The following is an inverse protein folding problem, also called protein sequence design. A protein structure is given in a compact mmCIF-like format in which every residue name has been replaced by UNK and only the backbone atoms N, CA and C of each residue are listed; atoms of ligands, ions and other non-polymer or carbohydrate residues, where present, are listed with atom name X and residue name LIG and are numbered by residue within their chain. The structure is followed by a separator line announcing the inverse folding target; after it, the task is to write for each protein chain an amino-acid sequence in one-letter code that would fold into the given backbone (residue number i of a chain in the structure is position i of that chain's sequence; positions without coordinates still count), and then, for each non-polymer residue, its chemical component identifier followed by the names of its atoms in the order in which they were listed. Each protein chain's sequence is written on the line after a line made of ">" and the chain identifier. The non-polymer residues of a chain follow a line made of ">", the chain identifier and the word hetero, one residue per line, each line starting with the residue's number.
data_IF_270822718151
#
_entry.id   IF_270822718151
#
_cell.length_a   1.000
_cell.length_b   1.000
_cell.length_c   1.000
_cell.angle_alpha   90.00
_cell.angle_beta   90.00
_cell.angle_gamma   90.00
#
_symmetry.space_group_name_H-M   'P 1'
#
loop_
_entity.id
_entity.type
_entity.pdbx_description
1 polymer ?
#
# COMPACT_ATOMS: atom_id res chain seq x y z
N UNK A 1 5.90 -9.75 -2.48
CA UNK A 1 5.81 -9.38 -1.46
C UNK A 1 4.46 -8.64 -0.93
N UNK A 2 3.56 -8.68 -0.01
CA UNK A 2 2.44 -7.83 0.33
C UNK A 2 2.40 -7.04 1.75
N UNK A 3 1.99 -5.81 1.13
CA UNK A 3 1.74 -4.63 1.53
C UNK A 3 0.61 -4.38 2.86
N UNK A 4 0.29 -5.21 3.87
CA UNK A 4 -0.57 -4.39 4.77
C UNK A 4 -0.63 -3.30 5.05
N UNK A 5 -1.52 -2.56 4.30
CA UNK A 5 -1.85 -0.90 4.21
C UNK A 5 -2.02 -0.33 5.54
N UNK A 6 -1.86 0.83 5.68
CA UNK A 6 -1.83 1.34 7.32
C UNK A 6 -3.26 1.85 7.54
N UNK A 7 -4.38 1.93 6.91
CA UNK A 7 -5.28 2.35 7.07
C UNK A 7 -6.63 0.92 7.16
N UNK A 8 -5.42 -0.32 7.17
CA UNK A 8 -5.97 -1.95 7.68
C UNK A 8 -5.70 -1.79 9.33
N UNK A 9 -5.53 -3.24 9.70
CA UNK A 9 -5.58 -3.59 10.46
C UNK A 9 -3.94 -4.40 10.70
N UNK A 10 -3.58 -4.92 11.87
CA UNK A 10 -2.27 -5.59 11.65
C UNK A 10 -2.94 -7.02 11.33
N UNK A 11 -2.73 -8.09 10.28
CA UNK A 11 -3.55 -9.65 9.89
C UNK A 11 -3.07 -10.67 11.52
N UNK A 12 -4.29 -11.41 10.95
CA UNK A 12 -4.21 -12.17 12.27
C UNK A 12 -2.89 -13.25 11.99
N UNK A 13 -2.18 -14.02 13.18
CA UNK A 13 -0.90 -14.82 13.21
C UNK A 13 -1.25 -15.64 12.27
N UNK A 14 -2.33 -16.04 11.72
CA UNK A 14 -2.47 -17.00 10.75
C UNK A 14 -1.63 -16.81 9.19
N UNK A 15 -1.90 -15.67 9.04
CA UNK A 15 -1.36 -14.58 7.80
C UNK A 15 -0.20 -14.87 7.47
N UNK A 16 0.74 -14.14 8.72
CA UNK A 16 1.89 -14.41 8.78
C UNK A 16 2.20 -15.75 9.20
N UNK A 17 2.35 -16.88 9.58
CA UNK A 17 2.41 -17.96 9.57
C UNK A 17 2.42 -18.84 8.32
N UNK A 18 0.56 -18.75 7.91
CA UNK A 18 1.26 -19.07 6.33
C UNK A 18 2.37 -18.35 5.57
N UNK A 19 2.66 -17.34 5.45
CA UNK A 19 3.75 -16.27 4.85
C UNK A 19 4.89 -16.85 5.00
N UNK A 20 5.21 -17.27 6.52
CA UNK A 20 6.47 -18.18 7.31
C UNK A 20 6.34 -19.24 5.90
N UNK A 21 5.40 -20.25 6.18
CA UNK A 21 5.25 -21.42 5.55
C UNK A 21 5.69 -21.60 4.01
N UNK A 22 4.88 -20.68 3.41
CA UNK A 22 4.81 -20.13 1.75
C UNK A 22 6.18 -19.53 1.66
N UNK A 23 6.81 -19.05 2.13
CA UNK A 23 8.18 -17.86 2.15
C UNK A 23 9.63 -18.13 1.38
N UNK A 24 8.90 -18.65 0.43
CA UNK A 24 9.69 -19.11 -1.24
C UNK A 24 8.65 -18.61 -2.33
N UNK A 25 7.31 -18.07 -2.25
CA UNK A 25 6.33 -18.03 -3.14
C UNK A 25 6.20 -16.15 -3.34
N UNK A 26 7.23 -15.48 -2.65
CA UNK A 26 6.72 -13.81 -2.63
C UNK A 26 5.83 -13.56 -1.92
N UNK A 27 5.74 -14.11 -0.44
CA UNK A 27 4.80 -14.00 0.01
C UNK A 27 4.89 -12.84 1.57
N UNK A 28 6.70 -12.43 1.52
CA UNK A 28 7.06 -11.35 2.97
C UNK A 28 6.42 -10.58 2.92
N UNK A 29 5.94 -10.00 4.10
CA UNK A 29 5.38 -8.58 4.60
C UNK A 29 5.63 -7.67 5.02
N UNK A 30 5.14 -6.62 4.14
CA UNK A 30 5.39 -4.65 4.69
C UNK A 30 4.40 -4.85 5.44
N UNK A 31 4.77 -4.32 6.91
CA UNK A 31 3.40 -4.21 7.69
C UNK A 31 3.46 -2.98 8.33
N UNK A 32 2.57 -1.67 8.18
CA UNK A 32 2.66 -0.61 8.53
C UNK A 32 1.71 -0.35 9.97
N UNK A 33 1.68 0.32 10.66
CA UNK A 33 0.81 1.03 11.83
C UNK A 33 -0.19 1.73 11.26
N UNK A 34 -1.15 1.77 12.01
CA UNK A 34 -2.39 2.28 11.39
C UNK A 34 -2.40 3.69 11.62
N UNK A 35 -1.79 4.00 10.68
CA UNK A 35 -1.94 5.70 10.16
C UNK A 35 -2.27 5.87 8.50
N UNK A 36 -2.49 6.61 8.29
CA UNK A 36 -2.86 7.41 6.73
C UNK A 36 -2.67 8.37 6.66
N UNK A 37 -2.14 8.78 5.78
CA UNK A 37 -2.57 10.15 4.96
C UNK A 37 -3.56 11.04 5.14
N UNK A 38 -4.86 9.48 4.42
CA UNK A 38 -6.51 10.14 4.57
C UNK A 38 -7.19 10.81 5.80
N UNK A 39 -6.44 10.52 6.70
CA UNK A 39 -6.82 10.68 7.76
C UNK A 39 -6.44 11.28 8.79
N UNK A 40 -4.79 11.64 8.56
CA UNK A 40 -3.91 11.74 9.75
C UNK A 40 -2.88 13.37 9.21
N UNK A 41 -3.88 13.76 8.38
CA UNK A 41 -3.14 15.23 7.60
C UNK A 41 -3.32 15.58 6.41
N UNK A 42 -3.56 14.78 5.52
CA UNK A 42 -3.12 14.83 4.30
C UNK A 42 -4.86 14.62 3.47
N UNK A 43 -5.85 14.32 4.18
CA UNK A 43 -7.06 14.39 4.02
C UNK A 43 -7.59 15.40 2.96
N UNK A 44 -9.08 15.57 2.79
CA UNK A 44 -9.50 16.72 2.10
C UNK A 44 -11.08 16.96 2.38
N UNK A 45 -11.48 17.77 3.64
CA UNK A 45 -10.89 18.71 4.17
C UNK A 45 -9.09 18.15 4.68
N UNK A 46 -8.20 18.85 5.14
CA UNK A 46 -7.61 18.45 5.95
C UNK A 46 -7.68 17.86 7.31
N UNK A 47 -7.11 16.50 7.42
CA UNK A 47 -7.51 15.67 8.58
C UNK A 47 -6.42 16.30 9.75
N UNK A 48 -6.78 15.66 11.01
CA UNK A 48 -5.84 15.69 11.99
C UNK A 48 -4.34 15.33 11.91
N UNK A 49 -3.54 16.46 11.57
CA UNK A 49 -1.90 16.11 11.83
C UNK A 49 -1.11 15.36 12.65
N UNK A 50 -2.13 15.60 14.11
CA UNK A 50 -1.67 14.67 14.99
C UNK A 50 -2.62 13.50 15.33
N UNK A 51 -3.10 13.19 14.70
CA UNK A 51 -3.71 11.91 14.70
C UNK A 51 -2.72 10.22 15.34
N UNK A 52 -3.25 9.53 15.95
CA UNK A 52 -4.42 9.52 16.40
C UNK A 52 -4.54 10.25 17.39
N UNK A 53 -5.64 10.32 18.45
CA UNK A 53 -6.34 11.07 19.56
C UNK A 53 -5.28 10.71 20.91
N UNK A 54 -5.06 9.30 21.14
CA UNK A 54 -4.40 8.74 22.21
C UNK A 54 -3.03 8.22 21.96
N UNK A 55 -2.23 9.06 22.05
CA UNK A 55 -1.07 8.34 21.74
C UNK A 55 -0.40 7.12 22.61
N UNK A 56 -0.48 7.13 23.73
CA UNK A 56 -0.17 6.20 25.12
C UNK A 56 -0.88 4.88 24.20
N UNK A 57 -1.96 5.01 23.85
CA UNK A 57 -2.76 3.87 23.84
C UNK A 57 -2.61 3.38 22.42
N UNK A 58 -1.98 4.01 21.15
CA UNK A 58 -1.09 3.97 20.11
C UNK A 58 0.07 3.25 20.20
N UNK A 59 1.26 3.68 21.07
CA UNK A 59 2.56 3.16 21.26
C UNK A 59 2.22 1.57 22.07
N UNK A 60 1.03 1.81 23.06
CA UNK A 60 0.98 0.59 23.42
C UNK A 60 0.55 -0.48 22.46
N UNK A 61 -0.23 -0.55 22.06
CA UNK A 61 -0.62 -1.38 21.20
C UNK A 61 0.14 -1.25 19.66
N UNK A 62 1.36 -0.77 19.16
CA UNK A 62 1.74 -1.04 18.42
C UNK A 62 3.24 -2.17 19.11
N UNK A 63 3.28 -1.73 20.37
CA UNK A 63 4.48 -2.45 20.80
C UNK A 63 4.36 -4.01 21.50
N UNK A 64 2.66 -4.09 21.73
CA UNK A 64 1.99 -5.54 21.59
C UNK A 64 1.87 -6.17 20.19
N UNK A 65 1.85 -5.37 19.13
CA UNK A 65 1.99 -5.81 17.94
C UNK A 65 3.42 -6.35 17.86
N UNK A 66 4.28 -5.92 17.44
CA UNK A 66 5.81 -6.14 17.30
C UNK A 66 6.18 -7.06 18.31
N UNK A 67 5.53 -7.72 19.37
CA UNK A 67 5.98 -8.49 20.43
C UNK A 67 4.96 -10.03 19.70
N UNK A 68 4.04 -9.85 19.08
CA UNK A 68 3.21 -10.98 18.28
C UNK A 68 3.66 -11.06 17.35
N UNK A 69 4.43 -10.28 16.49
CA UNK A 69 4.96 -10.16 15.06
C UNK A 69 6.31 -10.62 14.78
N UNK A 70 7.15 -9.96 15.56
CA UNK A 70 8.37 -9.86 15.39
C UNK A 70 9.05 -11.28 15.10
N UNK A 71 8.69 -12.14 15.48
CA UNK A 71 9.24 -13.72 15.10
C UNK A 71 9.05 -14.41 13.88
N UNK A 72 8.16 -13.65 13.19
CA UNK A 72 7.75 -14.17 11.77
C UNK A 72 8.55 -13.78 10.77
N UNK A 73 9.54 -14.97 10.29
CA UNK A 73 10.66 -14.50 9.22
C UNK A 73 10.02 -14.27 7.56
N UNK A 74 8.67 -14.26 8.02
CA UNK A 74 8.41 -13.45 6.50
C UNK A 74 7.98 -11.67 6.37
N UNK A 75 8.21 -11.51 7.91
CA UNK A 75 8.25 -10.00 8.34
C UNK A 75 9.07 -9.42 8.12
N UNK A 76 9.28 -8.53 6.90
CA UNK A 76 10.71 -8.05 5.68
C UNK A 76 10.91 -6.86 6.36
N UNK A 77 10.10 -5.62 6.82
CA UNK A 77 9.85 -4.38 7.60
C UNK A 77 8.73 -3.65 8.08
N UNK A 78 8.60 -2.77 9.19
CA UNK A 78 7.92 -1.94 9.70
C UNK A 78 7.99 -0.60 9.00
N UNK A 79 6.88 -0.32 8.99
CA UNK A 79 6.39 1.23 8.25
C UNK A 79 5.58 1.70 9.07
N UNK A 80 5.68 3.28 9.81
CA UNK A 80 5.28 4.32 10.56
C UNK A 80 3.25 4.24 10.10
N UNK A 81 3.53 4.78 8.87
CA UNK A 81 2.01 5.37 8.19
C UNK A 81 2.27 4.73 6.43
N UNK A 82 0.93 4.44 5.81
CA UNK A 82 0.98 5.01 4.77
C UNK A 82 1.08 6.41 4.47
N UNK A 83 1.27 6.98 3.30
CA UNK A 83 1.66 8.36 2.70
C UNK A 83 1.97 9.81 4.49
N UNK A 84 2.07 9.03 5.13
CA UNK A 84 2.63 10.03 6.20
C UNK A 84 3.30 9.46 7.12
N UNK A 85 3.80 10.13 8.00
CA UNK A 85 4.64 9.73 9.19
C UNK A 85 3.50 9.78 10.35
N UNK A 86 3.41 9.16 11.61
CA UNK A 86 3.28 9.11 12.43
C UNK A 86 3.52 10.31 13.41
N UNK A 87 2.55 10.92 14.54
CA UNK A 87 2.75 12.12 14.89
C UNK A 87 4.31 11.71 15.95
N UNK A 88 4.70 13.48 15.77
CA UNK A 88 6.11 13.28 16.28
C UNK A 88 7.00 12.49 17.00
N UNK A 89 6.21 12.07 18.58
CA UNK A 89 6.31 11.87 19.78
C UNK A 89 6.31 10.05 19.44
N UNK A 90 5.00 9.60 18.77
CA UNK A 90 5.22 8.25 18.69
C UNK A 90 5.81 8.05 17.63
N UNK A 91 6.28 8.19 16.29
CA UNK A 91 7.31 8.32 15.20
C UNK A 91 8.67 8.53 16.02
N UNK A 92 9.20 8.95 17.04
CA UNK A 92 10.58 9.36 17.80
C UNK A 92 10.16 7.87 19.06
N UNK A 93 9.52 7.50 19.16
CA UNK A 93 9.39 6.49 20.07
C UNK A 93 9.51 5.04 19.53
N UNK A 94 8.30 4.93 18.06
CA UNK A 94 9.23 3.82 17.21
C UNK A 94 10.79 3.42 16.30
N UNK A 95 10.95 4.66 16.39
CA UNK A 95 12.45 5.20 15.88
C UNK A 95 13.02 4.15 16.62
N UNK A 96 13.23 4.57 18.40
CA UNK A 96 14.04 4.67 19.27
C UNK A 96 13.80 2.82 19.42
N UNK A 97 12.30 2.19 19.66
CA UNK A 97 12.38 1.03 19.67
C UNK A 97 12.62 0.22 18.77
N UNK A 98 11.93 0.26 17.68
CA UNK A 98 12.32 -0.40 16.53
C UNK A 98 13.50 -0.44 15.36
N UNK A 99 14.64 0.68 16.09
CA UNK A 99 15.74 0.60 15.75
C UNK A 99 16.70 -0.52 15.18
N UNK A 100 17.45 -0.64 14.36
CA UNK A 100 18.40 -1.80 14.38
C UNK A 100 19.09 -2.32 15.21
N UNK A 101 19.76 -3.62 15.13
CA UNK A 101 21.27 -3.85 16.11
C UNK A 101 21.91 -3.33 15.50
N UNK A 102 23.16 -2.81 16.16
CA UNK A 102 24.63 -2.93 15.55
C UNK A 102 24.73 -3.72 14.37
N UNK A 103 24.81 -4.89 14.63
CA UNK A 103 25.34 -6.38 14.03
C UNK A 103 24.58 -6.38 12.43
N UNK A 104 22.61 -5.78 12.13
CA UNK A 104 22.77 -5.50 10.91
C UNK A 104 22.87 -4.23 10.48
N UNK A 105 22.88 -3.15 11.32
CA UNK A 105 23.02 -1.48 10.36
C UNK A 105 24.42 -1.87 9.78
N UNK A 106 25.76 -2.98 10.12
CA UNK A 106 26.92 -2.61 9.49
C UNK A 106 26.81 -2.88 7.96
N UNK A 107 25.54 -3.44 7.28
CA UNK A 107 25.90 -4.35 5.99
C UNK A 107 25.33 -3.45 4.86
N UNK A 108 25.24 -1.70 5.12
CA UNK A 108 24.69 -0.59 4.44
C UNK A 108 26.11 0.32 3.77
N UNK A 109 26.60 0.04 4.90
CA UNK A 109 28.33 0.58 4.58
C UNK A 109 29.04 -0.17 3.89
N UNK A 110 29.57 -0.31 2.69
CA UNK A 110 30.05 -1.33 1.87
C UNK A 110 31.66 -0.53 1.51
N UNK A 111 32.82 -0.29 2.50
CA UNK A 111 33.51 0.06 2.52
C UNK A 111 34.74 -0.38 3.29
N UNK A 112 34.55 -0.45 4.44
CA UNK A 112 35.43 -0.53 5.75
C UNK A 112 35.06 -1.78 6.46
N UNK A 113 36.56 -2.68 6.49
CA UNK A 113 36.77 -3.92 7.29
C UNK A 113 35.63 -3.73 7.94
N UNK A 114 35.02 -5.05 8.58
CA UNK A 114 34.19 -5.49 9.49
C UNK A 114 35.67 -5.22 10.91
N UNK A 115 35.58 -3.79 11.70
CA UNK A 115 36.34 -3.54 13.07
C UNK A 115 35.26 -4.50 14.19
N UNK A 116 35.88 -5.13 14.43
CA UNK A 116 35.06 -5.91 15.85
C UNK A 116 34.25 -4.95 16.58
N UNK A 117 33.21 -5.03 16.13
CA UNK A 117 32.19 -4.30 16.93
C UNK A 117 32.28 -4.22 18.51
N UNK A 118 32.61 -2.88 18.45
CA UNK A 118 33.00 -2.74 19.91
C UNK A 118 32.34 -3.50 20.87
N UNK A 119 32.56 -3.48 22.07
CA UNK A 119 32.37 -4.70 23.21
C UNK A 119 31.11 -3.90 24.02
N UNK A 120 30.41 -2.60 23.34
CA UNK A 120 29.02 -2.12 24.03
C UNK A 120 27.46 -2.75 23.04
N UNK A 121 27.83 -3.75 22.35
CA UNK A 121 26.66 -4.89 21.84
C UNK A 121 26.15 -4.52 22.88
N UNK A 122 24.49 -4.01 23.14
CA UNK A 122 23.82 -4.25 23.78
C UNK A 122 22.86 -5.51 23.65
N UNK A 123 22.49 -6.51 24.31
CA UNK A 123 22.21 -7.25 24.61
C UNK A 123 20.63 -7.18 23.23
N UNK A 124 20.59 -7.99 22.02
CA UNK A 124 19.71 -8.13 21.60
C UNK A 124 18.29 -8.21 22.35
N UNK A 125 17.87 -8.62 23.03
CA UNK A 125 16.89 -9.26 24.33
C UNK A 125 16.32 -8.21 24.62
N UNK A 126 17.22 -6.94 24.64
CA UNK A 126 16.49 -5.51 24.77
C UNK A 126 16.17 -4.61 23.96
N UNK A 127 16.21 -5.24 22.66
CA UNK A 127 15.30 -4.51 21.73
C UNK A 127 13.78 -5.16 21.57
N UNK A 128 12.86 -4.24 21.09
CA UNK A 128 11.70 -4.60 20.89
C UNK A 128 11.49 -5.51 19.69
N UNK A 129 12.33 -5.06 18.70
CA UNK A 129 12.47 -6.06 17.13
C UNK A 129 13.92 -6.29 17.48
N UNK A 130 15.03 -5.24 16.81
CA UNK A 130 16.29 -5.02 16.61
C UNK A 130 17.00 -6.20 15.19
N UNK A 131 15.83 -6.41 14.76
CA UNK A 131 16.33 -7.27 13.77
C UNK A 131 15.37 -6.68 12.16
N UNK A 132 14.58 -6.16 12.28
CA UNK A 132 13.78 -5.74 11.05
C UNK A 132 13.65 -4.36 10.79
N UNK A 133 14.27 -3.67 10.11
CA UNK A 133 14.37 -1.96 9.47
C UNK A 133 13.32 -1.47 9.83
N UNK A 134 12.87 -0.13 10.40
CA UNK A 134 11.64 0.76 10.44
C UNK A 134 11.76 1.88 9.36
N UNK A 135 10.84 2.05 8.64
CA UNK A 135 10.94 3.14 7.58
C UNK A 135 9.53 3.97 8.53
N UNK A 136 9.97 4.95 8.25
CA UNK A 136 8.72 6.42 9.04
C UNK A 136 7.87 6.64 8.79
N UNK A 137 7.46 6.20 7.00
CA UNK A 137 6.03 6.73 6.56
C UNK A 137 6.33 6.06 5.12
N UNK A 138 5.74 5.57 3.85
CA UNK A 138 5.79 4.40 2.77
C UNK A 138 6.30 5.60 1.59
N UNK A 139 6.58 6.57 2.00
CA UNK A 139 7.05 7.64 0.94
C UNK A 139 8.56 8.57 1.39
N UNK A 140 9.00 8.03 2.12
CA UNK A 140 10.25 8.52 3.26
C UNK A 140 10.89 7.43 3.21
N UNK A 141 12.65 7.33 3.19
CA UNK A 141 13.26 6.65 3.84
C UNK A 141 14.00 5.71 2.74
N UNK A 142 13.69 6.58 1.36
CA UNK A 142 14.37 5.24 0.38
C UNK A 142 12.96 5.01 -0.41
N UNK A 143 11.76 5.45 0.31
CA UNK A 143 10.75 5.11 -0.76
C UNK A 143 10.34 6.27 -1.38
N UNK A 144 9.57 6.03 -2.50
CA UNK A 144 9.26 7.14 -3.51
C UNK A 144 10.62 8.31 -3.80
N UNK A 145 10.27 9.46 -3.53
CA UNK A 145 11.26 10.61 -3.18
C UNK A 145 11.90 10.89 -2.13
N UNK A 146 11.56 10.02 -0.99
CA UNK A 146 12.17 9.50 0.39
C UNK A 146 11.68 10.69 1.08
N UNK A 147 11.40 12.13 0.80
CA UNK A 147 11.10 12.98 1.34
C UNK A 147 9.19 13.16 1.69
N UNK A 148 8.41 12.10 1.30
CA UNK A 148 7.32 12.67 1.22
C UNK A 148 6.02 13.70 0.37
N UNK A 149 6.88 14.01 -0.62
CA UNK A 149 6.54 14.88 -1.48
C UNK A 149 5.86 13.96 -2.64
N UNK A 150 5.85 13.24 -2.52
CA UNK A 150 5.00 12.55 -3.86
C UNK A 150 3.64 12.32 -3.52
N UNK A 151 2.97 12.22 -4.61
CA UNK A 151 1.75 11.78 -5.41
C UNK A 151 1.82 10.28 -5.86
N UNK A 152 1.11 9.66 -4.95
CA UNK A 152 0.20 7.95 -5.35
C UNK A 152 -0.28 7.89 -6.64
N UNK A 153 -0.51 6.61 -6.82
CA UNK A 153 -1.18 6.13 -8.00
C UNK A 153 -0.15 6.17 -9.90
N UNK A 154 -0.81 6.42 -10.72
CA UNK A 154 -2.29 6.08 -10.77
C UNK A 154 -3.09 4.96 -10.38
N UNK A 155 -4.19 5.14 -10.77
CA UNK A 155 -5.33 4.43 -10.00
C UNK A 155 -6.22 4.43 -11.26
N UNK A 156 -6.39 4.75 -11.98
CA UNK A 156 -7.26 4.94 -13.07
C UNK A 156 -6.79 4.13 -14.31
N UNK A 157 -7.38 4.20 -15.38
CA UNK A 157 -7.02 3.17 -16.74
C UNK A 157 -6.08 4.10 -17.09
N UNK A 158 -4.89 3.71 -17.84
CA UNK A 158 -3.60 3.84 -18.42
C UNK A 158 -3.76 2.57 -19.58
N UNK A 159 -2.85 3.38 -19.90
CA UNK A 159 -2.43 2.07 -21.82
C UNK A 159 -1.66 1.20 -21.18
N UNK A 160 -1.48 0.31 -21.73
CA UNK A 160 -0.60 -0.55 -21.27
C UNK A 160 0.78 -0.66 -21.79
N UNK A 161 1.03 0.60 -22.63
CA UNK A 161 2.10 0.52 -23.05
C UNK A 161 3.19 1.90 -22.01
N UNK A 162 2.25 2.50 -21.30
CA UNK A 162 2.81 3.66 -20.30
C UNK A 162 3.36 3.06 -19.01
N UNK A 163 3.23 1.66 -18.78
CA UNK A 163 3.82 0.94 -18.06
C UNK A 163 5.43 0.84 -17.94
N UNK A 164 5.82 1.18 -19.32
CA UNK A 164 6.81 0.38 -19.82
C UNK A 164 7.88 1.42 -20.23
N UNK A 165 7.16 2.84 -19.75
CA UNK A 165 8.01 4.12 -20.48
C UNK A 165 8.76 4.67 -19.31
N UNK A 166 10.21 5.20 -19.73
CA UNK A 166 11.16 5.82 -18.69
C UNK A 166 10.59 6.77 -18.17
N UNK A 167 9.22 7.25 -17.65
CA UNK A 167 8.73 8.28 -17.55
C UNK A 167 7.57 8.36 -16.37
N UNK A 168 6.72 6.90 -16.70
CA UNK A 168 6.18 6.65 -16.04
C UNK A 168 6.35 6.13 -14.09
N UNK A 169 7.53 5.71 -14.35
CA UNK A 169 8.12 5.39 -12.57
C UNK A 169 9.05 6.33 -12.50
N UNK A 170 8.58 7.47 -11.77
CA UNK A 170 9.39 8.57 -11.15
C UNK A 170 10.95 7.87 -9.94
N UNK A 171 10.38 6.73 -9.89
CA UNK A 171 11.23 6.07 -8.38
C UNK A 171 11.57 4.93 -8.38
N UNK A 172 12.84 4.48 -8.13
CA UNK A 172 13.03 2.79 -8.22
C UNK A 172 12.01 2.53 -7.05
N UNK A 173 11.82 2.82 -5.89
CA UNK A 173 10.77 2.09 -5.31
C UNK A 173 8.97 2.80 -5.28
N UNK A 174 8.43 2.52 -5.78
CA UNK A 174 7.06 2.79 -5.71
C UNK A 174 6.10 2.24 -4.80
N UNK A 175 5.36 2.74 -3.67
CA UNK A 175 4.73 1.98 -2.80
C UNK A 175 3.62 1.71 -3.54
N UNK A 176 2.61 2.24 -4.18
CA UNK A 176 0.92 2.17 -4.58
C UNK A 176 1.48 2.21 -6.39
N UNK A 177 0.67 1.73 -7.13
CA UNK A 177 -0.03 1.92 -8.29
C UNK A 177 -1.24 0.67 -8.35
N UNK A 178 -1.87 1.50 -9.32
CA UNK A 178 -3.05 0.56 -9.85
C UNK A 178 -3.59 0.83 -11.31
N UNK A 179 -4.48 -0.23 -11.45
CA UNK A 179 -5.29 -0.29 -12.50
C UNK A 179 -6.58 -0.30 -12.44
N UNK A 180 -7.88 0.27 -13.37
CA UNK A 180 -8.84 -0.25 -13.09
C UNK A 180 -9.62 -1.91 -13.34
N UNK A 181 -10.06 -2.75 -12.58
CA UNK A 181 -10.66 -3.69 -12.48
C UNK A 181 -12.17 -3.32 -12.16
N UNK A 182 -12.71 -5.09 -12.44
CA UNK A 182 -14.20 -5.50 -12.02
C UNK A 182 -14.25 -7.10 -11.63
N UNK A 183 -14.69 -7.05 -10.65
CA UNK A 183 -14.91 -8.76 -9.86
C UNK A 183 -15.68 -9.56 -11.03
N UNK A 184 -15.05 -11.07 -11.21
CA UNK A 184 -15.93 -11.40 -12.49
C UNK A 184 -17.44 -11.57 -11.93
N UNK A 185 -18.47 -11.78 -13.43
CA UNK A 185 -19.99 -12.22 -13.43
C UNK A 185 -20.29 -12.39 -12.49
N UNK A 186 -20.01 -13.46 -11.52
CA UNK A 186 -20.31 -14.26 -10.38
C UNK A 186 -20.44 -13.78 -8.79
N UNK A 187 -19.41 -12.81 -9.04
CA UNK A 187 -19.48 -11.91 -7.85
C UNK A 187 -20.39 -11.21 -7.86
N UNK A 188 -20.28 -9.86 -8.95
CA UNK A 188 -21.34 -9.25 -9.03
C UNK A 188 -22.76 -9.51 -9.13
N UNK A 189 -23.25 -10.66 -9.17
CA UNK A 189 -24.42 -11.60 -9.49
C UNK A 189 -24.96 -11.55 -7.65
N UNK A 190 -23.91 -12.05 -6.76
CA UNK A 190 -23.79 -12.53 -5.42
C UNK A 190 -23.68 -10.95 -5.20
N UNK A 191 -23.42 -9.94 -5.14
CA UNK A 191 -23.30 -8.77 -4.43
C UNK A 191 -24.49 -7.58 -4.61
N UNK A 192 -24.38 -7.55 -5.83
CA UNK A 192 -25.30 -6.57 -6.95
C UNK A 192 -26.72 -7.13 -6.91
N UNK A 193 -27.58 -6.39 -6.86
CA UNK A 193 -29.13 -7.29 -7.01
C UNK A 193 -29.65 -6.62 -8.23
N UNK A 194 -30.70 -7.46 -9.28
CA UNK A 194 -30.74 -8.07 -10.58
C UNK A 194 -30.62 -6.44 -11.16
N UNK A 195 -30.92 -5.68 -10.78
CA UNK A 195 -31.20 -4.16 -11.38
C UNK A 195 -29.49 -3.40 -12.03
N UNK A 196 -28.92 -4.07 -10.83
CA UNK A 196 -27.35 -3.81 -10.87
C UNK A 196 -26.63 -4.45 -11.88
N UNK A 197 -26.98 -5.23 -12.59
CA UNK A 197 -26.34 -6.40 -13.31
C UNK A 197 -26.59 -6.11 -15.03
N UNK A 198 -27.15 -4.38 -15.13
CA UNK A 198 -27.03 -3.99 -16.49
C UNK A 198 -25.60 -3.34 -16.41
N UNK A 199 -24.55 -3.36 -17.20
CA UNK A 199 -23.00 -3.49 -17.40
C UNK A 199 -23.42 -2.01 -17.58
N UNK A 200 -22.18 -0.97 -17.33
CA UNK A 200 -21.73 0.32 -18.23
C UNK A 200 -22.17 0.33 -19.70
N UNK A 201 -22.46 1.63 -19.72
CA UNK A 201 -23.10 2.11 -21.45
C UNK A 201 -22.02 3.12 -22.06
N UNK A 202 -21.48 2.39 -23.00
CA UNK A 202 -20.70 3.01 -23.92
C UNK A 202 -20.89 4.26 -24.49
N UNK A 203 -20.94 5.39 -24.30
CA UNK A 203 -21.20 6.94 -25.07
C UNK A 203 -19.87 7.47 -25.79
N UNK A 204 -19.99 7.43 -27.34
CA UNK A 204 -19.45 7.98 -27.88
C UNK A 204 -19.18 9.55 -28.15
N UNK A 205 -18.20 10.47 -27.23
CA UNK A 205 -18.15 11.90 -27.41
C UNK A 205 -17.99 12.58 -28.82
N UNK A 206 -18.07 13.79 -28.71
CA UNK A 206 -17.35 14.86 -30.11
C UNK A 206 -16.37 14.42 -30.07
N UNK A 207 -15.21 14.51 -29.27
CA UNK A 207 -13.68 14.11 -29.30
C UNK A 207 -13.52 12.99 -29.79
N UNK A 208 -13.96 12.16 -29.73
CA UNK A 208 -14.35 10.76 -30.79
C UNK A 208 -13.99 9.68 -29.50
N UNK A 209 -13.53 10.25 -28.20
CA UNK A 209 -13.34 9.43 -27.25
C UNK A 209 -14.81 8.72 -26.51
N UNK A 210 -14.36 7.07 -25.67
CA UNK A 210 -15.65 6.91 -25.12
C UNK A 210 -15.63 7.11 -23.91
N UNK A 211 -16.94 7.49 -23.08
CA UNK A 211 -17.65 7.60 -22.08
C UNK A 211 -18.09 6.48 -21.66
N UNK A 212 -17.80 5.91 -20.46
CA UNK A 212 -18.52 4.93 -19.97
C UNK A 212 -19.49 5.33 -18.81
N UNK A 213 -20.65 4.98 -18.95
CA UNK A 213 -21.67 5.68 -17.93
C UNK A 213 -22.56 4.64 -17.24
N UNK A 214 -21.97 4.66 -15.83
CA UNK A 214 -22.41 3.46 -15.08
C UNK A 214 -23.94 3.63 -14.87
N UNK A 215 -24.78 2.80 -14.21
CA UNK A 215 -25.99 2.92 -13.38
C UNK A 215 -25.33 3.29 -12.05
N UNK A 216 -26.46 3.71 -11.10
CA UNK A 216 -26.44 4.36 -10.16
C UNK A 216 -25.94 3.26 -8.85
N UNK A 217 -25.99 1.46 -9.15
CA UNK A 217 -25.47 0.41 -8.58
C UNK A 217 -23.86 0.87 -8.59
N UNK A 218 -23.21 0.78 -9.63
CA UNK A 218 -22.39 0.46 -9.98
C UNK A 218 -21.44 2.03 -9.46
N UNK A 219 -22.00 2.61 -9.69
CA UNK A 219 -21.39 4.41 -8.67
C UNK A 219 -21.54 3.81 -7.53
N UNK A 220 -22.30 3.32 -6.97
CA UNK A 220 -22.38 3.16 -5.59
C UNK A 220 -21.53 2.27 -4.66
N UNK A 221 -21.36 1.33 -5.84
CA UNK A 221 -19.45 0.33 -5.29
C UNK A 221 -18.24 0.97 -6.26
N UNK A 222 -18.55 1.95 -6.66
CA UNK A 222 -17.18 2.71 -6.70
C UNK A 222 -16.53 2.48 -8.15
N UNK A 223 -17.43 2.18 -9.07
CA UNK A 223 -17.21 1.79 -10.94
C UNK A 223 -15.88 2.80 -11.47
N UNK A 224 -14.83 1.81 -11.65
CA UNK A 224 -13.76 3.02 -11.96
C UNK A 224 -13.93 2.38 -13.98
N UNK A 225 -14.15 3.64 -14.62
CA UNK A 225 -14.53 3.52 -16.19
C UNK A 225 -13.10 2.24 -16.51
N UNK A 226 -12.70 1.92 -17.97
CA UNK A 226 -11.77 1.28 -18.88
C UNK A 226 -11.99 2.46 -20.13
N UNK A 227 -11.98 3.81 -19.64
CA UNK A 227 -12.01 4.86 -20.50
C UNK A 227 -11.80 6.21 -19.73
N UNK A 228 -10.60 6.85 -19.59
CA UNK A 228 -10.76 8.11 -19.45
C UNK A 228 -10.64 9.18 -20.80
N UNK A 229 -11.71 9.89 -20.78
CA UNK A 229 -12.05 10.82 -22.06
C UNK A 229 -10.61 11.80 -22.34
N UNK A 230 -10.20 12.04 -23.14
CA UNK A 230 -8.85 13.37 -23.53
C UNK A 230 -7.38 12.37 -22.68
N UNK A 231 -7.73 11.29 -21.98
CA UNK A 231 -6.21 10.47 -21.78
C UNK A 231 -6.33 8.92 -22.36
N UNK A 232 -7.40 7.99 -22.25
CA UNK A 232 -7.81 6.80 -22.81
C UNK A 232 -8.61 6.86 -23.53
N UNK A 233 -8.95 5.82 -25.55
CA UNK A 233 -9.54 6.30 -25.54
C UNK A 233 -11.03 5.06 -24.90
N UNK A 234 -10.59 3.76 -24.60
CA UNK A 234 -11.48 2.98 -24.47
C UNK A 234 -10.23 1.58 -24.42
N UNK A 235 -10.61 0.45 -23.24
CA UNK A 235 -9.83 -0.84 -23.53
C UNK A 235 -10.72 -1.73 -23.75
N UNK A 236 -12.25 -1.89 -24.07
CA UNK A 236 -13.05 -2.92 -23.44
C UNK A 236 -13.64 -2.75 -25.03
N UNK A 237 -14.57 -1.79 -25.47
CA UNK A 237 -14.76 -1.97 -27.36
C UNK A 237 -13.30 -2.11 -27.85
N UNK A 238 -12.43 -2.45 -27.82
CA UNK A 238 -11.18 -2.95 -28.91
C UNK A 238 -11.34 -4.33 -28.55
N UNK A 239 -12.19 -5.06 -27.97
CA UNK A 239 -11.74 -6.47 -28.24
C UNK A 239 -13.90 -6.78 -28.75
N UNK A 240 -14.37 -5.44 -28.70
CA UNK A 240 -15.52 -5.75 -29.10
C UNK A 240 -16.76 -5.31 -28.16
N UNK A 241 -18.35 -5.28 -28.78
CA UNK A 241 -19.32 -4.43 -27.65
C UNK A 241 -19.27 -5.41 -27.03
N UNK A 242 -19.63 -5.70 -25.87
CA UNK A 242 -19.53 -7.09 -24.67
C UNK A 242 -21.18 -7.43 -24.89
N UNK A 243 -21.53 -8.42 -24.94
CA UNK A 243 -23.10 -8.75 -25.27
C UNK A 243 -23.90 -8.86 -23.60
N UNK A 244 -23.23 -8.72 -23.42
CA UNK A 244 -23.90 -9.17 -21.28
C UNK A 244 -22.75 -9.02 -20.35
N UNK A 245 -23.49 -9.55 -18.90
CA UNK A 245 -22.54 -9.48 -17.96
C UNK A 245 -21.22 -10.20 -17.66
N UNK A 246 -21.25 -11.60 -18.46
CA UNK A 246 -20.33 -12.53 -18.37
C UNK A 246 -19.30 -12.22 -19.36
N UNK A 247 -19.35 -11.33 -20.89
CA UNK A 247 -18.96 -10.80 -21.74
C UNK A 247 -18.00 -9.82 -21.13
N UNK A 248 -18.22 -8.56 -20.61
CA UNK A 248 -17.85 -7.82 -20.20
C UNK A 248 -17.06 -7.95 -18.34
N UNK A 249 -17.24 -8.92 -17.55
CA UNK A 249 -16.39 -8.83 -16.59
C UNK A 249 -15.46 -10.56 -16.04
#
# INVERSE_FOLDING_TARGET
>A
MIRCWGCGLAERLEFYHYCDIYGLLGYTAWQEFWITGDVDGRGVPVSNPNGPLDHDLFTLCARDTVKLLRNHPSLALWVGGNEQVPAPDINNALKDELKLHPHFESLHNTGESVQDVSADSKDPSQYLDGTHIYIQGSMWDGFADGKGDFTDGPYEIQYPESFFKDDFYQHGFNPEVGSVGVPVAATIKATMPPEGWKIPSFKKLPNGFIEEVPNPIWEYHKYIPYSKPGKVHNQILLYGAPADLNDFA
#
